data_IF_279004032591
#
_entry.id   IF_279004032591
#
_cell.length_a   1.000
_cell.length_b   1.000
_cell.length_c   1.000
_cell.angle_alpha   90.00
_cell.angle_beta   90.00
_cell.angle_gamma   90.00
#
_symmetry.space_group_name_H-M   'P 1'
#
loop_
_entity.id
_entity.type
_entity.pdbx_description
1 polymer ?
#
# COMPACT_ATOMS: atom_id res chain seq x y z
N UNK A 1 10.82 10.91 63.01
CA UNK A 1 11.35 9.36 63.39
C UNK A 1 11.00 8.02 62.50
N UNK A 2 12.28 7.82 61.80
CA UNK A 2 11.80 6.57 61.27
C UNK A 2 10.94 5.71 60.29
N UNK A 3 11.35 5.74 59.12
CA UNK A 3 11.68 4.02 58.63
C UNK A 3 10.76 3.52 57.86
N UNK A 4 10.31 2.96 57.06
CA UNK A 4 11.60 2.37 56.09
C UNK A 4 10.38 1.61 54.75
N UNK A 5 11.08 1.51 53.72
CA UNK A 5 10.76 0.91 52.66
C UNK A 5 11.01 -0.80 53.13
N UNK A 6 10.54 -1.83 51.98
CA UNK A 6 10.41 -3.22 51.83
C UNK A 6 10.08 -3.48 50.65
N UNK A 7 11.34 -4.05 49.75
CA UNK A 7 11.71 -4.18 48.73
C UNK A 7 11.68 -5.83 48.57
N UNK A 8 10.30 -6.19 47.69
CA UNK A 8 10.16 -7.78 47.82
C UNK A 8 10.91 -8.39 46.32
N UNK A 9 12.03 -8.80 46.63
CA UNK A 9 12.85 -9.73 45.39
C UNK A 9 12.44 -11.12 46.19
N UNK A 10 11.49 -11.90 44.86
CA UNK A 10 11.71 -13.00 44.62
C UNK A 10 12.07 -13.62 43.33
N UNK A 11 13.68 -14.04 43.83
CA UNK A 11 13.61 -15.25 42.81
C UNK A 11 13.88 -16.00 43.17
N UNK A 12 13.02 -17.17 42.48
CA UNK A 12 12.99 -18.70 42.54
C UNK A 12 13.84 -19.66 41.64
N UNK A 13 15.37 -19.40 42.12
CA UNK A 13 15.82 -20.97 41.25
C UNK A 13 16.09 -22.32 42.27
N UNK A 14 15.18 -22.89 41.46
CA UNK A 14 15.55 -24.97 41.82
C UNK A 14 15.11 -25.15 40.41
N UNK A 15 16.39 -25.49 39.73
CA UNK A 15 17.35 -26.88 39.86
C UNK A 15 16.36 -28.04 38.52
N UNK A 16 17.19 -28.28 37.63
CA UNK A 16 18.49 -29.16 37.29
C UNK A 16 17.52 -30.77 37.20
N UNK A 17 17.28 -31.00 36.30
CA UNK A 17 17.43 -32.68 36.03
C UNK A 17 18.35 -32.88 34.99
N UNK A 18 19.53 -33.58 34.65
CA UNK A 18 20.20 -33.87 33.99
C UNK A 18 19.73 -35.21 32.84
N UNK A 19 19.83 -34.81 31.24
CA UNK A 19 20.34 -36.33 30.76
C UNK A 19 21.28 -35.77 29.74
N UNK A 20 22.46 -36.90 30.25
CA UNK A 20 23.30 -36.97 29.30
C UNK A 20 23.50 -37.57 28.29
N UNK A 21 23.93 -37.13 27.16
CA UNK A 21 24.70 -37.98 26.15
C UNK A 21 26.06 -37.88 25.15
N UNK A 22 26.94 -38.24 24.99
CA UNK A 22 27.90 -38.25 24.92
C UNK A 22 28.40 -37.97 23.21
N UNK A 23 28.78 -36.56 23.04
CA UNK A 23 29.87 -36.79 21.88
C UNK A 23 31.06 -36.23 22.33
N UNK A 24 32.15 -36.23 21.69
CA UNK A 24 33.69 -35.44 21.47
C UNK A 24 33.66 -34.61 20.29
N UNK A 25 34.25 -33.71 20.56
CA UNK A 25 35.60 -33.30 19.60
C UNK A 25 34.96 -32.40 18.24
N UNK A 26 34.97 -30.87 18.09
CA UNK A 26 36.15 -29.94 17.79
C UNK A 26 35.39 -28.94 18.16
N UNK A 27 36.24 -27.78 18.75
CA UNK A 27 36.88 -26.16 18.36
C UNK A 27 36.19 -25.76 16.91
N UNK A 28 35.24 -25.13 17.25
CA UNK A 28 35.31 -23.44 16.04
C UNK A 28 34.60 -22.52 16.84
N UNK A 29 35.42 -21.61 17.31
CA UNK A 29 35.24 -20.38 17.88
C UNK A 29 34.86 -19.33 17.10
N UNK A 30 33.71 -19.30 16.27
CA UNK A 30 33.49 -18.43 15.23
C UNK A 30 32.24 -17.70 15.19
N UNK A 31 31.91 -17.05 16.27
CA UNK A 31 30.78 -16.12 16.52
C UNK A 31 31.40 -14.51 16.86
N UNK A 32 32.69 -14.23 16.38
CA UNK A 32 32.84 -13.22 16.48
C UNK A 32 33.36 -12.19 14.63
N UNK A 33 32.53 -11.66 14.57
CA UNK A 33 32.10 -10.59 13.89
C UNK A 33 30.89 -9.89 13.25
N UNK A 34 29.99 -9.68 14.14
CA UNK A 34 29.09 -8.17 13.48
C UNK A 34 29.63 -7.25 14.59
N UNK A 35 30.26 -6.64 13.31
CA UNK A 35 30.66 -5.34 13.65
C UNK A 35 30.17 -4.38 14.23
N UNK A 36 30.49 -3.99 15.67
CA UNK A 36 30.29 -2.90 16.08
C UNK A 36 30.34 -1.58 15.41
N UNK A 37 30.04 -1.61 14.64
CA UNK A 37 30.25 -0.29 13.62
C UNK A 37 29.48 0.37 14.57
N UNK A 38 30.13 1.24 15.88
CA UNK A 38 30.07 2.98 16.08
C UNK A 38 28.92 3.46 15.19
N UNK A 39 28.05 3.72 15.36
CA UNK A 39 26.57 4.42 14.65
C UNK A 39 26.89 5.83 14.73
N UNK A 40 27.63 6.43 14.24
CA UNK A 40 28.08 7.90 14.61
C UNK A 40 26.42 8.73 14.48
N UNK A 41 25.82 9.47 15.17
CA UNK A 41 24.66 9.71 15.16
C UNK A 41 24.43 10.60 14.38
N UNK A 42 23.73 10.31 13.07
CA UNK A 42 23.36 11.76 11.63
C UNK A 42 22.67 13.25 12.85
N UNK A 43 23.52 14.26 12.32
CA UNK A 43 22.81 14.85 12.96
C UNK A 43 22.37 16.03 11.40
N UNK A 44 21.07 16.43 11.02
CA UNK A 44 20.95 16.97 9.93
C UNK A 44 21.23 18.83 10.55
N UNK A 45 21.51 19.33 9.37
CA UNK A 45 21.33 21.03 8.86
C UNK A 45 20.10 21.38 9.41
N UNK A 46 20.19 22.19 10.62
CA UNK A 46 18.90 22.86 11.09
C UNK A 46 18.10 23.58 9.59
N UNK A 47 18.87 24.37 8.58
CA UNK A 47 18.18 24.14 7.48
C UNK A 47 17.59 23.44 6.25
N UNK A 48 18.20 21.79 6.69
CA UNK A 48 17.42 20.77 5.64
C UNK A 48 16.21 20.21 6.50
N UNK A 49 16.11 20.33 7.94
CA UNK A 49 15.13 20.24 8.54
C UNK A 49 13.68 21.26 8.45
N UNK A 50 14.25 22.51 8.53
CA UNK A 50 13.33 23.57 7.86
C UNK A 50 12.51 23.48 7.09
N UNK A 51 13.46 22.44 5.31
CA UNK A 51 12.57 22.00 4.45
C UNK A 51 12.19 20.74 4.30
N UNK A 52 12.69 20.24 5.17
CA UNK A 52 11.48 18.80 5.14
C UNK A 52 11.42 19.01 6.93
N UNK A 53 10.02 19.36 7.03
CA UNK A 53 9.58 19.39 8.53
C UNK A 53 9.09 18.21 8.57
N UNK A 54 8.79 17.14 8.25
CA UNK A 54 8.42 15.36 8.62
C UNK A 54 10.12 14.98 9.16
N UNK A 55 11.29 15.00 9.14
CA UNK A 55 11.88 14.72 10.17
C UNK A 55 12.38 15.21 11.04
N UNK A 56 11.69 16.35 11.59
CA UNK A 56 12.00 17.32 12.69
C UNK A 56 12.05 15.88 14.18
N UNK A 57 12.32 16.02 14.59
CA UNK A 57 12.47 14.84 16.08
C UNK A 57 12.47 13.42 15.94
N UNK A 58 13.34 13.19 14.55
CA UNK A 58 13.48 11.95 14.17
C UNK A 58 14.46 11.05 14.31
N UNK A 59 14.63 9.75 15.13
CA UNK A 59 16.08 9.49 15.66
C UNK A 59 16.61 8.12 14.75
N UNK A 60 15.16 7.21 13.59
CA UNK A 60 15.95 6.30 12.89
C UNK A 60 17.47 7.01 11.94
N UNK A 61 18.16 6.23 12.43
CA UNK A 61 19.51 6.57 11.72
C UNK A 61 19.31 6.63 9.99
N UNK A 62 18.74 5.11 9.52
CA UNK A 62 18.23 5.04 8.12
C UNK A 62 17.25 6.17 7.72
N UNK A 63 16.84 6.84 8.25
CA UNK A 63 15.62 7.68 7.59
C UNK A 63 16.67 9.29 7.75
N UNK A 64 17.55 9.20 8.93
CA UNK A 64 17.96 10.60 8.59
C UNK A 64 19.74 10.44 7.68
N UNK A 65 19.99 9.53 7.60
CA UNK A 65 20.96 9.03 6.29
C UNK A 65 20.05 9.74 4.48
N UNK A 66 18.83 9.23 4.02
CA UNK A 66 18.21 9.47 3.07
C UNK A 66 18.24 10.97 3.54
N UNK A 67 17.88 11.59 4.09
CA UNK A 67 17.65 12.97 4.15
C UNK A 67 19.11 13.71 4.47
N UNK A 68 19.81 13.34 4.56
CA UNK A 68 21.21 13.89 4.82
C UNK A 68 21.81 13.91 3.03
N UNK A 69 21.32 12.84 2.35
CA UNK A 69 21.39 13.11 0.87
C UNK A 69 20.44 13.69 0.17
N UNK A 70 19.40 13.86 0.40
CA UNK A 70 18.52 15.06 0.13
C UNK A 70 19.00 16.01 0.09
N UNK A 71 19.45 16.30 1.27
CA UNK A 71 20.31 17.77 2.11
C UNK A 71 21.11 17.83 1.33
N UNK A 72 22.07 17.38 0.51
CA UNK A 72 23.48 17.68 -0.20
C UNK A 72 23.02 18.11 -1.46
N UNK A 73 23.42 19.18 -1.95
CA UNK A 73 23.82 19.56 -3.07
C UNK A 73 23.81 18.72 -4.31
N UNK A 74 24.92 18.08 -4.31
CA UNK A 74 25.41 17.36 -5.09
C UNK A 74 24.30 16.24 -5.43
N UNK A 75 23.16 15.53 -4.87
CA UNK A 75 22.26 14.65 -5.24
C UNK A 75 21.26 15.36 -5.91
N UNK A 76 21.22 16.57 -6.51
CA UNK A 76 20.19 17.73 -6.76
C UNK A 76 19.20 16.93 -7.75
N UNK A 77 19.75 15.98 -8.18
CA UNK A 77 19.11 15.09 -9.53
C UNK A 77 18.11 13.63 -9.16
N UNK A 78 19.07 13.35 -7.97
CA UNK A 78 18.07 12.26 -7.28
C UNK A 78 17.38 12.90 -6.10
N UNK A 79 16.96 13.98 -6.19
CA UNK A 79 16.09 14.25 -4.60
C UNK A 79 15.06 13.66 -4.57
N UNK A 80 14.25 13.68 -5.63
CA UNK A 80 13.01 13.33 -6.35
C UNK A 80 12.91 11.53 -5.07
N UNK A 81 13.83 10.78 -6.26
CA UNK A 81 13.88 9.30 -5.86
C UNK A 81 14.21 8.97 -4.48
N UNK A 82 15.01 10.07 -3.61
CA UNK A 82 15.52 9.79 -2.54
C UNK A 82 14.52 10.33 -1.52
N UNK A 83 13.58 11.15 -1.88
CA UNK A 83 12.27 11.60 -1.29
C UNK A 83 11.25 10.35 -1.46
N UNK A 84 10.84 9.52 -2.46
CA UNK A 84 10.40 8.33 -2.40
C UNK A 84 10.92 6.82 -1.22
N UNK A 85 12.05 7.13 -1.31
CA UNK A 85 12.64 6.25 -0.35
C UNK A 85 12.79 6.57 1.05
N UNK A 86 12.73 7.90 1.16
CA UNK A 86 12.16 7.99 2.67
C UNK A 86 10.51 8.21 3.03
N UNK A 87 10.36 8.43 2.19
CA UNK A 87 8.60 7.60 1.83
C UNK A 87 8.35 6.18 2.50
N UNK A 88 8.90 5.40 1.73
CA UNK A 88 8.78 3.88 1.68
C UNK A 88 9.76 3.82 3.42
N UNK A 89 10.91 4.21 3.90
CA UNK A 89 11.35 4.07 5.04
C UNK A 89 10.45 4.52 6.49
N UNK A 90 9.73 6.04 6.08
CA UNK A 90 8.80 6.04 7.13
C UNK A 90 7.81 4.72 7.29
N UNK A 91 7.08 4.26 6.38
CA UNK A 91 6.15 3.42 6.40
C UNK A 91 6.62 2.30 7.10
N UNK A 92 7.52 1.73 6.65
CA UNK A 92 8.86 0.64 7.62
C UNK A 92 9.00 1.26 9.02
N UNK A 93 8.64 2.26 9.48
CA UNK A 93 9.19 2.58 11.24
C UNK A 93 7.38 2.88 11.52
N UNK A 94 6.87 2.41 10.97
CA UNK A 94 4.85 2.66 11.41
C UNK A 94 4.90 4.14 11.71
N UNK A 95 4.89 4.84 10.45
CA UNK A 95 4.85 6.42 10.27
C UNK A 95 4.17 6.31 8.86
N UNK A 96 2.76 5.91 8.74
CA UNK A 96 2.28 5.80 7.75
C UNK A 96 1.12 6.70 7.06
N UNK A 97 1.19 7.73 7.99
CA UNK A 97 0.61 8.84 8.38
C UNK A 97 1.33 10.22 7.68
N UNK A 98 2.90 9.78 7.74
CA UNK A 98 4.08 10.58 7.39
C UNK A 98 3.98 10.30 6.17
N UNK A 99 4.12 9.03 6.06
CA UNK A 99 4.51 8.30 4.33
C UNK A 99 4.10 8.47 3.32
N UNK A 100 2.50 8.49 3.99
CA UNK A 100 1.21 9.10 3.11
C UNK A 100 1.77 10.70 2.61
N UNK A 101 1.95 11.21 3.70
CA UNK A 101 1.82 12.80 3.61
C UNK A 101 3.33 12.97 2.49
N UNK A 102 4.00 12.28 2.74
CA UNK A 102 5.07 12.64 1.70
C UNK A 102 4.94 12.57 0.27
N UNK A 103 4.28 11.11 0.60
CA UNK A 103 4.32 10.76 -1.09
C UNK A 103 2.90 11.57 -1.37
N UNK A 104 2.11 11.99 -1.12
CA UNK A 104 0.78 12.45 -1.89
C UNK A 104 1.55 13.69 -2.18
N UNK A 105 2.62 14.70 -1.43
CA UNK A 105 3.52 15.92 -1.99
C UNK A 105 4.13 15.47 -3.12
N UNK A 106 4.58 14.50 -2.88
CA UNK A 106 5.49 14.23 -4.46
C UNK A 106 4.44 14.20 -5.52
N UNK A 107 3.70 13.68 -5.60
CA UNK A 107 2.62 13.39 -6.37
C UNK A 107 2.30 14.93 -7.20
N UNK A 108 1.49 15.49 -5.72
CA UNK A 108 0.95 16.75 -6.48
C UNK A 108 2.04 17.84 -7.11
N UNK A 109 3.39 17.16 -6.65
CA UNK A 109 4.79 17.95 -7.85
C UNK A 109 4.44 17.43 -9.34
N UNK A 110 4.14 16.77 -9.90
CA UNK A 110 3.84 15.55 -10.66
C UNK A 110 5.15 14.33 -10.58
N UNK A 111 5.54 14.11 -9.45
CA UNK A 111 6.40 13.35 -9.43
C UNK A 111 5.55 12.02 -9.05
N UNK A 112 6.04 10.78 -9.96
CA UNK A 112 5.30 10.27 -10.40
C UNK A 112 6.50 8.74 -9.78
N UNK A 113 6.19 7.32 -9.76
CA UNK A 113 7.12 6.45 -9.57
C UNK A 113 6.57 5.48 -8.93
N UNK A 114 6.75 4.02 -9.09
CA UNK A 114 6.33 2.64 -8.63
C UNK A 114 6.43 2.73 -6.82
N UNK A 115 7.45 2.92 -6.40
CA UNK A 115 7.49 3.19 -5.15
C UNK A 115 6.98 4.21 -4.02
N UNK A 116 6.22 5.52 -5.03
CA UNK A 116 5.18 5.92 -4.31
C UNK A 116 4.12 5.35 -4.43
N UNK A 117 3.57 4.86 -5.49
CA UNK A 117 2.55 4.19 -5.85
C UNK A 117 2.08 2.98 -4.33
N UNK A 118 3.48 2.34 -4.31
CA UNK A 118 3.50 1.53 -3.61
C UNK A 118 3.41 1.83 -1.72
N UNK A 119 3.99 2.84 -1.87
CA UNK A 119 4.20 3.64 -0.09
C UNK A 119 2.52 4.33 0.36
N UNK A 120 1.80 5.04 -0.93
CA UNK A 120 0.49 5.51 -0.96
C UNK A 120 -0.47 4.46 -0.56
N UNK A 121 -0.08 3.21 -1.57
CA UNK A 121 -1.14 1.98 -1.02
C UNK A 121 -1.05 1.33 0.40
N UNK A 122 0.19 1.14 0.58
CA UNK A 122 0.39 0.26 1.67
C UNK A 122 0.13 0.86 2.62
N UNK A 123 0.69 2.82 2.99
CA UNK A 123 -0.10 3.54 4.33
C UNK A 123 -1.21 3.49 4.39
N UNK A 124 -2.05 3.70 2.96
CA UNK A 124 -3.94 3.86 3.06
C UNK A 124 -4.42 2.57 3.86
N UNK A 125 -3.33 1.32 3.46
CA UNK A 125 -4.24 -0.02 3.61
C UNK A 125 -4.02 -0.13 5.34
N UNK A 126 -2.75 0.24 5.94
CA UNK A 126 -2.42 0.65 7.61
C UNK A 126 -3.75 1.33 8.33
N UNK A 127 -3.62 2.60 7.37
CA UNK A 127 -4.37 3.68 8.42
C UNK A 127 -5.88 2.85 8.07
N UNK A 128 -6.11 2.54 7.11
CA UNK A 128 -7.84 1.92 6.40
C UNK A 128 -8.15 0.77 7.81
N UNK A 129 -6.94 -0.03 7.91
CA UNK A 129 -6.82 -1.42 8.72
C UNK A 129 -7.33 -0.43 10.48
N UNK A 130 -6.41 -0.05 10.64
CA UNK A 130 -6.12 0.64 11.95
C UNK A 130 -7.74 1.62 12.38
N UNK A 131 -8.32 1.94 11.18
CA UNK A 131 -8.90 2.94 11.59
C UNK A 131 -10.36 1.77 11.72
N UNK A 132 -10.87 0.66 11.52
CA UNK A 132 -11.66 -0.59 10.87
C UNK A 132 -11.56 -1.14 13.11
N UNK A 133 -10.20 -1.22 12.97
CA UNK A 133 -9.76 -1.78 14.31
C UNK A 133 -10.54 -0.77 15.28
N UNK A 134 -10.44 0.34 15.41
CA UNK A 134 -10.68 1.36 16.24
C UNK A 134 -12.38 1.33 16.17
N UNK A 135 -12.71 0.61 15.18
CA UNK A 135 -14.51 1.17 15.07
C UNK A 135 -14.96 -0.10 15.49
N UNK A 136 -14.20 -1.64 16.05
CA UNK A 136 -14.70 -2.66 16.21
C UNK A 136 -13.96 -2.41 17.74
N UNK A 137 -13.09 -2.22 18.00
CA UNK A 137 -12.68 -2.54 19.78
C UNK A 137 -12.70 -1.61 20.80
N UNK A 138 -12.74 -0.19 19.84
CA UNK A 138 -13.44 0.87 20.92
C UNK A 138 -14.21 1.08 20.71
N UNK A 139 -14.94 1.56 19.42
CA UNK A 139 -16.69 2.08 19.60
C UNK A 139 -17.68 0.71 19.16
N UNK A 140 -17.15 -0.62 19.39
CA UNK A 140 -17.83 -1.76 19.02
C UNK A 140 -18.87 -1.82 18.20
N UNK A 141 -18.64 -0.92 16.97
CA UNK A 141 -19.58 -0.89 15.81
C UNK A 141 -18.90 -1.60 14.80
N UNK A 142 -19.63 -2.13 13.81
CA UNK A 142 -19.48 -2.56 12.48
C UNK A 142 -19.46 -1.66 11.72
N UNK A 143 -19.17 -1.90 10.14
CA UNK A 143 -19.21 -1.27 9.17
C UNK A 143 -20.74 -1.06 8.47
N UNK A 144 -21.31 0.17 8.66
CA UNK A 144 -22.69 0.84 7.86
C UNK A 144 -22.75 0.45 6.63
N UNK A 145 -23.94 0.07 6.32
CA UNK A 145 -24.89 -0.25 4.90
C UNK A 145 -24.63 0.95 3.72
N UNK A 146 -24.83 1.53 4.23
CA UNK A 146 -24.76 2.53 3.63
C UNK A 146 -23.48 3.90 3.42
N UNK A 147 -22.82 4.01 4.40
CA UNK A 147 -21.59 4.56 4.35
C UNK A 147 -19.98 3.62 4.12
N UNK A 148 -20.07 2.92 4.78
CA UNK A 148 -18.65 2.27 5.27
C UNK A 148 -18.71 1.15 4.62
N UNK A 149 -19.79 0.45 4.43
CA UNK A 149 -19.43 -1.34 3.90
C UNK A 149 -19.07 -1.30 2.50
N UNK A 150 -20.13 -0.17 2.06
CA UNK A 150 -20.22 -0.30 0.15
C UNK A 150 -18.20 0.14 -0.53
N UNK A 151 -17.45 1.11 -0.24
CA UNK A 151 -16.34 1.15 -0.24
C UNK A 151 -15.17 0.39 -0.33
N UNK A 152 -15.20 -0.56 1.08
CA UNK A 152 -14.74 -1.22 1.54
C UNK A 152 -14.57 -2.49 0.61
N UNK A 153 -16.19 -3.06 0.81
CA UNK A 153 -16.54 -4.27 -0.58
C UNK A 153 -15.38 -3.94 -1.54
N UNK A 154 -15.62 -2.89 -2.21
CA UNK A 154 -15.12 -2.13 -3.03
C UNK A 154 -13.76 -2.47 -3.63
N UNK A 155 -12.86 -2.32 -2.40
CA UNK A 155 -11.21 -2.17 -2.30
C UNK A 155 -11.21 -3.55 -2.51
N UNK A 156 -12.12 -4.53 -1.31
CA UNK A 156 -11.57 -6.19 -1.01
C UNK A 156 -12.03 -6.77 -2.86
N UNK A 157 -12.94 -6.31 -3.71
CA UNK A 157 -12.94 -7.12 -4.88
C UNK A 157 -12.05 -6.77 -5.70
N UNK A 158 -11.40 -4.99 -5.85
CA UNK A 158 -10.23 -4.75 -6.68
C UNK A 158 -9.15 -5.77 -6.19
N UNK A 159 -9.03 -5.80 -4.99
CA UNK A 159 -7.66 -6.46 -4.53
C UNK A 159 -7.51 -7.59 -5.10
N UNK A 160 -9.23 -8.40 -4.91
CA UNK A 160 -8.97 -10.10 -5.72
C UNK A 160 -8.82 -10.05 -7.16
N UNK A 161 -9.14 -9.35 -7.72
CA UNK A 161 -9.02 -8.94 -9.03
C UNK A 161 -7.78 -8.63 -9.76
N UNK A 162 -6.85 -8.04 -8.93
CA UNK A 162 -5.22 -7.20 -9.19
C UNK A 162 -4.35 -8.26 -8.90
N UNK A 163 -4.75 -9.81 -7.99
CA UNK A 163 -3.71 -11.06 -7.91
C UNK A 163 -3.28 -11.04 -9.29
N UNK A 164 -2.03 -11.80 -9.52
CA UNK A 164 -1.36 -11.78 -10.45
C UNK A 164 -1.94 -13.51 -10.72
N UNK A 165 -1.73 -13.61 -12.07
CA UNK A 165 -2.56 -14.93 -12.59
C UNK A 165 -2.01 -16.02 -11.91
N UNK A 166 -2.29 -16.91 -11.45
CA UNK A 166 -1.79 -18.17 -10.76
C UNK A 166 -0.59 -18.94 -12.15
N UNK A 167 0.23 -18.89 -12.14
CA UNK A 167 1.24 -19.74 -12.88
C UNK A 167 0.70 -20.99 -13.07
N UNK A 168 0.18 -21.70 -13.89
CA UNK A 168 -0.06 -23.38 -14.31
C UNK A 168 1.19 -23.47 -14.47
N UNK A 169 1.90 -24.23 -14.06
CA UNK A 169 2.98 -25.36 -13.82
C UNK A 169 2.62 -26.10 -14.22
N UNK A 170 2.39 -26.36 -15.85
CA UNK A 170 2.27 -27.38 -16.70
C UNK A 170 3.60 -27.92 -16.71
N UNK A 171 4.28 -28.62 -15.27
CA UNK A 171 4.55 -29.85 -15.40
C UNK A 171 4.41 -31.39 -16.25
N UNK A 172 4.58 -31.27 -17.52
CA UNK A 172 4.06 -32.02 -18.18
C UNK A 172 4.38 -33.59 -17.67
N UNK A 173 3.87 -34.30 -17.40
CA UNK A 173 4.19 -35.69 -17.05
C UNK A 173 3.73 -36.30 -18.35
N UNK A 174 5.18 -36.56 -18.90
CA UNK A 174 5.25 -37.10 -20.07
C UNK A 174 5.27 -38.45 -19.61
N UNK A 175 4.60 -39.33 -20.32
CA UNK A 175 5.02 -41.38 -20.23
C UNK A 175 3.21 -41.61 -19.08
N UNK A 176 2.30 -42.27 -19.52
CA UNK A 176 2.99 -43.69 -20.86
C UNK A 176 1.57 -43.82 -21.19
N UNK A 177 1.25 -44.97 -22.26
CA UNK A 177 0.71 -44.98 -23.50
C UNK A 177 -0.93 -46.14 -22.99
N UNK A 178 -2.02 -45.77 -23.96
CA UNK A 178 -3.07 -47.16 -24.43
C UNK A 178 -3.24 -47.89 -23.66
N UNK A 179 -4.64 -47.72 -23.52
CA UNK A 179 -5.48 -48.86 -24.08
C UNK A 179 -6.90 -48.73 -24.35
N UNK A 180 -7.13 -49.08 -25.85
CA UNK A 180 -8.07 -49.37 -26.48
C UNK A 180 -9.40 -49.90 -25.85
N UNK A 181 -10.39 -49.17 -26.55
CA UNK A 181 -11.99 -49.87 -25.82
C UNK A 181 -12.56 -49.56 -26.51
N UNK A 182 -12.86 -49.78 -27.83
CA UNK A 182 -14.39 -50.28 -28.82
C UNK A 182 -15.44 -48.84 -28.69
N UNK A 183 -15.26 -48.81 -29.88
CA UNK A 183 -16.91 -47.94 -30.26
C UNK A 183 -17.47 -49.40 -30.19
N UNK A 184 -19.03 -49.29 -29.80
CA UNK A 184 -20.05 -50.03 -30.12
C UNK A 184 -20.88 -48.69 -30.69
N UNK A 185 -21.30 -48.57 -31.58
CA UNK A 185 -22.58 -48.01 -32.30
C UNK A 185 -23.68 -48.44 -31.83
N UNK A 186 -24.72 -47.84 -31.22
CA UNK A 186 -26.49 -48.36 -31.78
C UNK A 186 -27.01 -46.72 -31.78
N UNK A 187 -27.23 -47.01 -32.86
CA UNK A 187 -28.63 -45.78 -33.35
C UNK A 187 -29.69 -46.03 -32.36
N UNK A 188 -30.41 -44.77 -31.68
CA UNK A 188 -31.81 -44.70 -31.93
C UNK A 188 -32.06 -42.95 -32.32
N UNK A 189 -32.35 -42.96 -33.52
CA UNK A 189 -33.11 -41.96 -33.91
C UNK A 189 -34.33 -41.37 -33.40
N UNK A 190 -34.53 -40.15 -33.12
CA UNK A 190 -35.35 -38.97 -32.89
C UNK A 190 -35.59 -37.79 -33.77
N UNK A 191 -35.99 -37.66 -34.69
CA UNK A 191 -36.16 -36.33 -35.27
C UNK A 191 -37.55 -35.88 -34.61
N UNK A 192 -37.31 -34.56 -34.19
CA UNK A 192 -38.75 -33.59 -34.50
C UNK A 192 -38.37 -32.13 -34.70
N UNK A 193 -38.54 -32.18 -35.73
CA UNK A 193 -38.22 -31.02 -37.06
C UNK A 193 -39.45 -29.79 -36.57
N UNK A 194 -39.01 -28.07 -36.36
CA UNK A 194 -38.80 -26.87 -37.43
C UNK A 194 -40.31 -26.63 -36.42
N UNK A 195 -40.32 -25.27 -36.31
CA UNK A 195 -39.55 -23.86 -37.44
C UNK A 195 -39.33 -22.76 -36.87
N UNK A 196 -37.94 -22.01 -38.18
CA UNK A 196 -37.42 -20.56 -37.89
C UNK A 196 -38.82 -19.50 -38.49
N UNK A 197 -39.44 -18.68 -37.85
CA UNK A 197 -39.51 -17.31 -37.99
C UNK A 197 -38.55 -16.48 -38.78
N UNK A 198 -38.51 -16.04 -39.80
CA UNK A 198 -37.88 -15.31 -40.60
C UNK A 198 -39.02 -13.86 -41.13
N UNK A 199 -38.62 -12.25 -40.77
CA UNK A 199 -39.34 -11.80 -41.14
C UNK A 199 -38.40 -10.71 -40.93
N UNK A 200 -37.43 -9.80 -42.22
CA UNK A 200 -37.65 -9.14 -43.41
C UNK A 200 -38.10 -7.86 -43.12
N UNK A 201 -37.53 -7.23 -42.75
CA UNK A 201 -38.09 -5.76 -43.40
C UNK A 201 -36.82 -5.05 -43.40
N UNK A 202 -36.39 -4.39 -44.70
CA UNK A 202 -35.10 -3.81 -45.56
C UNK A 202 -35.54 -2.14 -45.31
N UNK A 203 -34.14 -1.83 -45.30
CA UNK A 203 -33.48 -0.21 -46.06
C UNK A 203 -34.39 0.78 -45.86
N UNK A 204 -33.92 1.81 -45.48
CA UNK A 204 -33.39 2.69 -45.92
C UNK A 204 -32.21 4.08 -45.24
N UNK A 205 -31.24 4.21 -46.24
CA UNK A 205 -30.38 5.07 -46.04
C UNK A 205 -30.43 6.36 -45.70
N UNK A 206 -29.81 7.38 -45.04
CA UNK A 206 -29.65 8.70 -45.44
C UNK A 206 -28.13 9.20 -44.72
N UNK A 207 -26.90 8.71 -45.41
CA UNK A 207 -25.62 9.69 -45.02
C UNK A 207 -26.45 11.51 -45.14
N UNK A 208 -25.58 11.96 -43.90
CA UNK A 208 -25.25 13.60 -44.46
C UNK A 208 -24.34 13.82 -43.66
N UNK A 209 -23.71 14.36 -44.37
CA UNK A 209 -21.95 15.03 -43.51
C UNK A 209 -22.19 16.51 -43.56
N UNK A 210 -22.08 16.62 -42.49
CA UNK A 210 -21.48 18.70 -42.49
C UNK A 210 -20.54 18.31 -40.92
N UNK A 211 -19.56 19.01 -41.38
CA UNK A 211 -18.95 19.42 -40.42
C UNK A 211 -18.59 21.10 -40.89
N UNK A 212 -17.84 21.79 -40.32
CA UNK A 212 -17.58 22.48 -38.64
C UNK A 212 -17.53 23.89 -38.52
N UNK A 213 -18.07 24.29 -37.70
CA UNK A 213 -17.83 26.33 -36.91
C UNK A 213 -18.48 25.98 -35.48
N UNK A 214 -17.91 26.58 -34.41
CA UNK A 214 -16.96 27.78 -34.40
C UNK A 214 -16.68 28.29 -32.96
N UNK A 215 -15.69 28.46 -32.88
CA UNK A 215 -14.94 29.25 -31.47
C UNK A 215 -15.93 30.40 -30.99
N UNK A 216 -15.87 30.78 -29.68
CA UNK A 216 -15.10 32.25 -29.18
C UNK A 216 -14.62 32.18 -28.17
N UNK A 217 -13.55 32.04 -28.13
CA UNK A 217 -12.59 33.40 -27.92
C UNK A 217 -12.40 34.07 -26.02
N UNK A 218 -11.47 33.93 -26.01
CA UNK A 218 -11.20 34.41 -24.67
C UNK A 218 -11.85 35.77 -23.88
N UNK A 219 -11.55 35.68 -22.90
CA UNK A 219 -11.61 36.74 -21.91
C UNK A 219 -11.51 36.74 -20.53
N UNK A 220 -10.24 37.17 -19.78
CA UNK A 220 -9.99 37.37 -18.88
C UNK A 220 -8.78 38.73 -18.97
N UNK A 221 -9.07 39.59 -18.02
CA UNK A 221 -8.67 39.71 -16.53
C UNK A 221 -9.38 40.75 -15.47
N UNK A 222 -9.71 40.34 -14.67
CA UNK A 222 -9.79 41.63 -13.74
C UNK A 222 -9.53 40.79 -12.10
N UNK A 223 -8.28 41.63 -11.61
CA UNK A 223 -8.02 41.10 -9.92
C UNK A 223 -8.85 41.56 -9.18
N UNK A 224 -8.48 40.99 -8.28
CA UNK A 224 -8.66 40.80 -6.77
C UNK A 224 -9.34 41.91 -6.17
N UNK A 225 -10.27 42.14 -4.98
CA UNK A 225 -10.31 42.54 -4.24
C UNK A 225 -11.16 41.82 -2.52
N UNK A 226 -10.24 41.92 -1.44
CA UNK A 226 -11.05 41.11 -0.31
C UNK A 226 -12.00 42.24 0.40
N UNK A 227 -13.07 41.40 0.84
CA UNK A 227 -14.00 41.95 2.09
C UNK A 227 -14.31 40.68 2.41
N UNK A 228 -13.56 40.48 4.01
CA UNK A 228 -14.16 39.69 4.51
C UNK A 228 -15.48 39.65 5.23
N UNK A 229 -16.08 38.76 5.07
CA UNK A 229 -17.11 38.37 5.46
C UNK A 229 -17.44 36.70 6.28
N UNK A 230 -17.82 37.05 7.02
CA UNK A 230 -17.57 35.70 7.93
C UNK A 230 -18.74 34.52 8.27
N UNK A 231 -18.65 33.43 7.23
CA UNK A 231 -19.62 32.67 6.86
C UNK A 231 -20.91 32.05 7.90
N UNK A 232 -20.57 32.80 8.91
CA UNK A 232 -21.20 32.25 10.53
C UNK A 232 -22.33 32.90 10.92
N UNK A 233 -22.39 34.35 10.20
CA UNK A 233 -22.93 35.31 10.54
C UNK A 233 -24.61 34.66 10.74
N UNK A 234 -25.15 33.99 9.86
CA UNK A 234 -26.34 33.43 9.42
C UNK A 234 -27.05 32.23 10.91
N UNK A 235 -25.69 31.84 11.67
CA UNK A 235 -26.82 30.57 12.86
C UNK A 235 -27.16 31.48 14.23
N UNK A 236 -27.41 32.45 14.15
CA UNK A 236 -28.09 33.12 15.52
C UNK A 236 -29.11 33.22 15.46
N UNK A 237 -30.29 32.29 15.74
CA UNK A 237 -31.44 32.53 15.81
C UNK A 237 -31.65 31.04 17.54
#
# INVERSE_FOLDING_TARGET
>A
MKKGIVVSILCMVMGSLAYADDQETKSVDQEASLTDQKIKPVKLKRKCVKQNPLVAGQTDQALLKIYQQVCDKSNANQVNDLLAQAAMRMYELKQPMNALRLATELQQKNIHGSTLTDVTFLASVDIANDALQHMRSDEMRYLSTDLTYPPAKQLSENIRTALPAPVITTKAVEEAPKKEARTTSTANRRVASQPKTRTTSASRNTTQTAAPASRPTTTTPSAVRPTGTNPFASLKK
#
